data_IF_751397804685
#
_entry.id   IF_751397804685
#
_cell.length_a   1.000
_cell.length_b   1.000
_cell.length_c   1.000
_cell.angle_alpha   90.00
_cell.angle_beta   90.00
_cell.angle_gamma   90.00
#
_symmetry.space_group_name_H-M   'P 1'
#
loop_
_entity.id
_entity.type
_entity.pdbx_description
1 polymer ?
#
# COMPACT_ATOMS: atom_id res chain seq x y z
N UNK A 1 0.97 16.71 -5.17
CA UNK A 1 2.58 17.09 -5.62
C UNK A 1 2.95 18.22 -4.78
N UNK A 2 2.42 18.61 -3.99
CA UNK A 2 2.89 19.52 -2.56
C UNK A 2 3.77 18.64 -1.47
N UNK A 3 2.64 17.77 -1.25
CA UNK A 3 3.65 16.89 -0.06
C UNK A 3 5.24 16.11 -0.59
N UNK A 4 4.57 15.70 -2.07
CA UNK A 4 6.02 15.22 -2.60
C UNK A 4 7.20 15.86 -2.89
N UNK A 5 6.91 16.92 -3.15
CA UNK A 5 8.02 18.22 -3.08
C UNK A 5 8.35 18.43 -1.68
N UNK A 6 7.99 18.45 -0.44
CA UNK A 6 8.16 18.84 0.51
C UNK A 6 8.87 17.63 1.50
N UNK A 7 8.66 16.54 0.80
CA UNK A 7 9.67 15.18 1.61
C UNK A 7 10.56 15.33 0.80
N UNK A 8 10.93 15.73 -0.19
CA UNK A 8 12.10 15.33 -1.21
C UNK A 8 13.27 16.63 -1.00
N UNK A 9 12.59 17.80 -0.38
CA UNK A 9 13.39 18.95 0.09
C UNK A 9 13.53 19.14 1.56
N UNK A 10 13.11 18.21 2.72
CA UNK A 10 13.15 17.56 3.71
C UNK A 10 13.75 16.53 3.78
N UNK A 11 13.80 15.49 2.97
CA UNK A 11 14.71 14.45 2.96
C UNK A 11 16.07 14.27 3.27
N UNK A 12 15.63 12.87 4.63
CA UNK A 12 17.25 12.57 5.04
C UNK A 12 17.64 11.67 4.43
N UNK A 13 18.57 10.74 4.67
CA UNK A 13 19.32 9.39 3.55
C UNK A 13 18.54 8.39 4.67
N UNK A 14 17.81 8.23 5.41
CA UNK A 14 17.02 7.07 5.82
C UNK A 14 16.78 6.32 4.69
N UNK A 15 17.28 4.95 5.16
CA UNK A 15 17.29 4.17 3.87
C UNK A 15 17.30 2.30 4.32
N UNK A 16 16.78 1.73 3.75
CA UNK A 16 16.64 -0.07 4.62
C UNK A 16 17.62 -0.84 2.92
N UNK A 17 18.63 -1.79 3.22
CA UNK A 17 18.80 -3.03 2.50
C UNK A 17 17.82 -3.61 2.00
N UNK A 18 17.61 -3.51 0.93
CA UNK A 18 16.96 -5.15 0.12
C UNK A 18 17.71 -6.31 -0.08
N UNK A 19 17.26 -6.92 0.60
CA UNK A 19 18.44 -8.55 0.46
C UNK A 19 17.86 -9.43 -0.54
N UNK A 20 19.19 -10.23 -0.69
CA UNK A 20 18.76 -11.65 -0.99
C UNK A 20 19.47 -12.59 -0.25
N UNK A 21 18.83 -13.48 0.11
CA UNK A 21 19.61 -14.84 0.58
C UNK A 21 19.52 -16.28 -0.16
N UNK A 22 20.57 -16.21 -0.68
CA UNK A 22 21.25 -17.69 -1.51
C UNK A 22 21.79 -18.92 -0.97
N UNK A 23 21.12 -20.37 -0.96
CA UNK A 23 21.53 -21.54 -0.91
C UNK A 23 23.18 -21.15 -1.22
N UNK A 24 24.39 -21.92 -0.48
CA UNK A 24 25.63 -22.30 -0.71
C UNK A 24 26.10 -23.64 -1.31
N UNK A 25 24.28 -24.61 -1.22
CA UNK A 25 25.24 -25.65 -1.42
C UNK A 25 23.62 -26.38 -1.62
N UNK A 26 23.88 -27.68 -1.93
CA UNK A 26 22.34 -28.41 -2.46
C UNK A 26 21.68 -28.03 -1.18
N UNK A 27 19.97 -28.71 -1.09
CA UNK A 27 19.54 -28.55 -0.07
C UNK A 27 19.42 -29.48 0.88
N UNK A 28 19.65 -29.12 2.11
CA UNK A 28 20.04 -29.52 3.03
C UNK A 28 19.90 -29.57 4.16
N UNK A 29 19.99 -29.93 5.51
CA UNK A 29 20.03 -29.86 7.08
C UNK A 29 21.16 -28.49 7.01
N UNK A 30 22.16 -29.34 6.70
CA UNK A 30 23.42 -27.85 7.07
C UNK A 30 23.72 -27.16 5.92
N UNK A 31 22.45 -26.99 4.95
CA UNK A 31 23.03 -25.70 4.18
C UNK A 31 23.28 -24.85 4.63
N UNK A 32 24.83 -23.78 4.16
CA UNK A 32 24.86 -22.53 4.24
C UNK A 32 24.25 -21.89 3.42
N UNK A 33 24.09 -20.36 4.19
CA UNK A 33 23.60 -19.85 3.49
C UNK A 33 24.11 -17.82 3.22
N UNK A 34 24.16 -17.35 2.25
CA UNK A 34 24.97 -16.26 1.89
C UNK A 34 23.71 -15.59 1.38
N UNK A 35 23.84 -13.85 2.44
CA UNK A 35 22.66 -13.16 2.28
C UNK A 35 23.44 -11.89 1.75
N UNK A 36 22.97 -11.25 0.63
CA UNK A 36 23.72 -9.88 -0.49
C UNK A 36 22.57 -8.87 -0.07
N UNK A 37 23.38 -7.97 0.03
CA UNK A 37 22.67 -6.37 -0.47
C UNK A 37 21.96 -6.25 -1.86
N UNK A 38 21.10 -6.21 -2.63
CA UNK A 38 21.44 -5.86 -3.73
C UNK A 38 21.32 -4.28 -3.86
N UNK A 39 20.49 -3.23 -3.10
CA UNK A 39 20.83 -1.95 -3.23
C UNK A 39 19.77 -1.53 -1.57
N UNK A 40 19.82 -0.27 -1.89
CA UNK A 40 19.21 0.15 -0.37
C UNK A 40 17.75 1.58 -1.08
N UNK A 41 17.12 0.60 -0.34
CA UNK A 41 15.86 2.06 -0.64
C UNK A 41 15.57 3.15 0.09
N UNK A 42 15.54 4.03 -0.70
CA UNK A 42 15.25 5.44 0.37
C UNK A 42 14.38 5.47 0.35
N UNK A 43 13.22 5.48 1.64
CA UNK A 43 12.31 5.61 2.04
C UNK A 43 11.75 6.98 1.58
N UNK A 44 12.45 8.53 1.89
CA UNK A 44 12.23 9.68 1.31
C UNK A 44 11.61 9.29 -0.48
N UNK A 45 12.55 8.99 -1.10
CA UNK A 45 12.40 8.55 -2.47
C UNK A 45 11.33 7.82 -2.83
N UNK A 46 10.77 7.09 -2.23
CA UNK A 46 9.70 5.81 -2.26
C UNK A 46 8.02 6.99 -1.79
N UNK A 47 8.47 7.42 -0.62
CA UNK A 47 7.82 8.37 -0.34
C UNK A 47 6.73 9.50 -1.14
N UNK A 48 7.88 10.13 -2.11
CA UNK A 48 7.81 10.77 -3.18
C UNK A 48 7.64 10.51 -4.40
N UNK A 49 7.57 8.94 -4.32
CA UNK A 49 7.33 8.22 -5.82
C UNK A 49 5.55 8.08 -5.99
N UNK A 50 5.11 7.42 -4.57
CA UNK A 50 3.79 7.46 -4.19
C UNK A 50 2.63 8.55 -4.14
N UNK A 51 3.44 9.66 -3.67
CA UNK A 51 2.62 10.52 -3.94
C UNK A 51 2.42 11.52 -5.57
N UNK A 52 3.88 11.26 -6.11
CA UNK A 52 4.16 11.45 -7.80
C UNK A 52 2.86 10.96 -8.12
N UNK A 53 2.70 9.50 -8.17
CA UNK A 53 1.93 8.67 -8.88
C UNK A 53 0.39 9.05 -8.83
N UNK A 54 -0.08 9.51 -7.32
CA UNK A 54 -1.07 9.76 -6.86
C UNK A 54 -1.50 11.40 -8.17
N UNK A 55 -0.19 12.36 -7.65
CA UNK A 55 -0.70 13.57 -8.49
C UNK A 55 -0.66 13.29 -10.17
N UNK A 56 -0.14 12.33 -10.56
CA UNK A 56 -0.06 12.04 -11.80
C UNK A 56 -1.37 11.52 -12.46
N UNK A 57 -1.68 10.55 -12.20
CA UNK A 57 -3.20 9.86 -11.92
C UNK A 57 -4.28 10.94 -11.98
N UNK A 58 -4.17 11.90 -11.04
CA UNK A 58 -5.38 13.41 -10.87
C UNK A 58 -5.31 14.08 -12.15
N UNK A 59 -3.79 14.56 -12.16
CA UNK A 59 -3.56 14.90 -13.18
C UNK A 59 -4.40 14.84 -15.00
N UNK A 60 -4.01 13.51 -14.84
CA UNK A 60 -4.59 12.49 -16.19
C UNK A 60 -6.09 13.03 -16.28
N UNK A 61 -7.01 12.36 -15.48
CA UNK A 61 -8.23 12.24 -15.28
C UNK A 61 -8.56 13.61 -14.95
N UNK A 62 -7.84 14.90 -15.08
CA UNK A 62 -8.45 15.87 -14.96
C UNK A 62 -7.93 17.00 -16.06
N UNK A 63 -7.29 16.44 -16.88
CA UNK A 63 -7.07 17.14 -18.27
C UNK A 63 -6.92 15.57 -19.11
N UNK A 64 -5.92 15.20 -19.70
CA UNK A 64 -5.93 14.50 -21.19
C UNK A 64 -6.74 13.54 -21.26
N UNK A 65 -7.30 13.08 -20.17
CA UNK A 65 -8.36 11.58 -20.12
C UNK A 65 -9.31 12.16 -19.81
N UNK A 66 -9.70 13.72 -19.40
CA UNK A 66 -11.11 13.71 -18.74
C UNK A 66 -12.59 13.41 -19.29
N UNK A 67 -12.71 13.36 -20.78
CA UNK A 67 -13.81 12.33 -21.60
C UNK A 67 -13.70 11.13 -21.21
N UNK A 68 -12.95 10.39 -21.26
CA UNK A 68 -12.77 9.25 -20.93
C UNK A 68 -13.32 8.78 -19.52
N UNK A 69 -12.66 9.37 -18.52
CA UNK A 69 -12.42 9.32 -16.55
C UNK A 69 -14.14 9.45 -17.05
N UNK A 70 -14.77 10.47 -17.01
CA UNK A 70 -16.13 11.28 -17.26
C UNK A 70 -17.00 10.09 -17.51
N UNK A 71 -16.96 9.55 -19.03
CA UNK A 71 -17.19 8.32 -19.87
C UNK A 71 -17.49 7.10 -18.49
N UNK A 72 -16.35 6.58 -18.02
CA UNK A 72 -16.44 5.70 -17.26
C UNK A 72 -17.08 6.01 -16.12
N UNK A 73 -17.12 6.59 -15.37
CA UNK A 73 -17.53 7.19 -14.19
C UNK A 73 -19.44 7.73 -14.49
N UNK A 74 -19.21 8.25 -15.90
CA UNK A 74 -21.00 7.70 -16.18
C UNK A 74 -21.90 5.99 -16.12
N UNK A 75 -20.93 5.22 -16.34
CA UNK A 75 -21.16 3.88 -16.42
C UNK A 75 -20.76 2.83 -14.64
N UNK A 76 -20.28 3.78 -13.64
CA UNK A 76 -20.39 3.46 -12.13
C UNK A 76 -18.83 2.23 -12.37
N UNK A 77 -17.80 2.95 -13.04
CA UNK A 77 -16.48 2.73 -13.47
C UNK A 77 -15.33 3.45 -13.11
N UNK A 78 -14.20 2.63 -12.43
CA UNK A 78 -12.85 3.94 -12.62
C UNK A 78 -11.45 2.82 -12.33
N UNK A 79 -11.69 2.79 -13.81
CA UNK A 79 -10.06 1.75 -13.91
C UNK A 79 -8.85 2.98 -13.45
N UNK A 80 -8.63 4.05 -13.67
CA UNK A 80 -8.03 4.48 -13.52
C UNK A 80 -7.25 4.67 -11.78
N UNK A 81 -8.57 4.88 -11.03
CA UNK A 81 -7.82 4.46 -9.44
C UNK A 81 -7.53 3.21 -8.96
N UNK A 82 -8.08 2.38 -9.74
CA UNK A 82 -7.76 1.03 -9.82
C UNK A 82 -5.97 0.88 -9.85
N UNK A 83 -5.89 1.18 -11.06
CA UNK A 83 -4.35 1.40 -11.56
C UNK A 83 -3.36 1.85 -10.62
N UNK A 84 -3.75 3.16 -10.54
CA UNK A 84 -3.31 4.23 -9.05
C UNK A 84 -2.95 3.12 -8.32
N UNK A 85 -3.60 2.69 -7.51
CA UNK A 85 -3.80 2.17 -5.87
C UNK A 85 -3.19 1.14 -5.95
N UNK A 86 -3.05 0.16 -7.12
CA UNK A 86 -2.14 -1.29 -7.60
C UNK A 86 -0.82 -0.66 -7.23
N UNK A 87 -0.67 0.45 -7.63
CA UNK A 87 1.02 0.92 -8.18
C UNK A 87 1.55 1.64 -6.51
N UNK A 88 0.77 2.69 -6.30
CA UNK A 88 1.13 3.79 -4.69
C UNK A 88 0.45 2.86 -3.72
N UNK A 89 -0.34 1.54 -3.26
CA UNK A 89 -0.41 0.49 -2.26
C UNK A 89 0.54 -0.15 -2.19
N UNK A 90 1.21 -0.81 -3.45
CA UNK A 90 1.98 -1.41 -3.37
C UNK A 90 2.97 -0.86 -2.85
N UNK A 91 3.56 0.27 -2.84
CA UNK A 91 4.71 1.25 -2.26
C UNK A 91 4.56 1.12 -0.80
N UNK A 92 3.51 1.87 -0.37
CA UNK A 92 2.82 1.69 0.55
C UNK A 92 3.02 0.61 1.98
N UNK A 93 2.34 -0.70 0.97
CA UNK A 93 3.06 -2.04 1.70
C UNK A 93 4.35 -2.19 1.94
N UNK A 94 5.05 -2.20 0.74
CA UNK A 94 6.37 -2.49 1.05
C UNK A 94 7.27 -2.00 2.16
N UNK A 95 7.18 -0.38 2.31
CA UNK A 95 7.16 0.33 3.06
C UNK A 95 7.50 0.21 4.57
N UNK A 96 6.37 -0.34 4.97
CA UNK A 96 5.80 -0.96 5.85
C UNK A 96 6.60 -1.97 6.45
N UNK A 97 6.32 -3.27 5.39
CA UNK A 97 6.90 -4.40 5.35
C UNK A 97 8.77 -4.01 6.01
N UNK A 98 9.67 -3.40 5.36
CA UNK A 98 10.72 -2.82 5.79
C UNK A 98 11.00 -2.54 6.81
N UNK A 99 9.88 -1.78 7.83
CA UNK A 99 10.12 -1.20 8.86
C UNK A 99 10.11 -2.43 9.87
N UNK A 100 9.14 -3.73 10.18
CA UNK A 100 9.17 -4.32 10.78
C UNK A 100 10.16 -5.20 10.63
N UNK A 101 11.11 -4.97 9.16
CA UNK A 101 12.22 -6.14 9.13
C UNK A 101 12.59 -7.45 8.00
N UNK A 102 11.21 -7.10 7.04
CA UNK A 102 10.88 -7.76 5.82
C UNK A 102 11.51 -7.44 4.96
N UNK A 103 12.89 -7.50 4.62
CA UNK A 103 13.73 -6.84 3.35
C UNK A 103 14.05 -7.77 2.56
N UNK A 104 13.57 -8.90 2.27
CA UNK A 104 14.44 -10.05 1.26
C UNK A 104 13.43 -9.65 0.00
N UNK A 105 13.92 -9.70 -0.87
CA UNK A 105 13.58 -9.37 -2.20
C UNK A 105 12.32 -10.11 -2.72
N UNK A 106 12.46 -11.16 -2.34
CA UNK A 106 11.59 -12.55 -2.67
C UNK A 106 10.15 -11.99 -2.17
N UNK A 107 10.42 -11.93 -0.73
CA UNK A 107 9.34 -11.90 0.36
C UNK A 107 8.72 -10.14 -0.69
N UNK A 108 9.11 -9.16 -0.92
CA UNK A 108 8.63 -7.59 -0.99
C UNK A 108 7.93 -8.50 -2.72
N UNK A 109 8.75 -8.92 -3.23
CA UNK A 109 8.00 -8.93 -4.85
C UNK A 109 6.68 -9.85 -4.23
N UNK A 110 6.91 -10.42 -3.69
CA UNK A 110 5.52 -11.53 -3.27
C UNK A 110 4.18 -10.79 -2.55
N UNK A 111 4.73 -9.90 -1.69
CA UNK A 111 3.95 -8.71 -1.14
C UNK A 111 3.17 -7.61 -2.21
N UNK A 112 3.99 -7.37 -2.96
CA UNK A 112 3.55 -6.26 -4.24
C UNK A 112 2.22 -7.38 -4.77
N UNK A 113 3.33 -8.69 -5.29
CA UNK A 113 1.72 -9.10 -6.12
C UNK A 113 0.98 -9.54 -5.72
N UNK A 114 0.82 -9.75 -4.77
CA UNK A 114 -0.68 -10.30 -3.57
C UNK A 114 -1.57 -8.43 -3.38
N UNK A 115 -0.93 -8.02 -3.34
CA UNK A 115 -1.64 -6.46 -2.86
C UNK A 115 -2.17 -6.08 -4.11
N UNK A 116 -1.20 -5.98 -5.22
CA UNK A 116 -1.65 -5.67 -6.77
C UNK A 116 -3.30 -6.46 -7.00
N UNK A 117 -3.03 -8.12 -6.77
CA UNK A 117 -3.96 -8.88 -6.87
C UNK A 117 -5.46 -8.49 -6.27
N UNK A 118 -5.13 -8.43 -4.48
CA UNK A 118 -6.49 -7.83 -3.90
C UNK A 118 -6.90 -6.17 -4.77
N UNK A 119 -6.10 -5.30 -5.25
CA UNK A 119 -6.77 -4.11 -6.08
C UNK A 119 -6.98 -4.72 -7.61
N UNK A 120 -6.95 -5.84 -7.96
CA UNK A 120 -7.16 -6.02 -9.19
C UNK A 120 -8.72 -6.92 -8.91
N UNK A 121 -8.62 -7.55 -7.59
CA UNK A 121 -10.20 -8.17 -7.46
C UNK A 121 -11.04 -7.13 -7.44
N UNK A 122 -10.82 -5.85 -6.01
CA UNK A 122 -11.88 -4.74 -6.17
C UNK A 122 -12.07 -4.35 -7.66
N UNK A 123 -11.43 -4.12 -8.66
CA UNK A 123 -11.44 -3.45 -10.13
C UNK A 123 -12.28 -4.86 -10.55
N UNK A 124 -12.44 -6.17 -10.61
CA UNK A 124 -13.00 -7.21 -11.12
C UNK A 124 -14.57 -6.96 -10.66
N UNK A 125 -14.72 -6.89 -9.28
CA UNK A 125 -15.68 -6.46 -8.67
C UNK A 125 -16.78 -5.39 -9.29
N UNK A 126 -15.75 -4.48 -9.33
CA UNK A 126 -16.13 -3.06 -10.19
C UNK A 126 -16.83 -3.44 -11.69
N UNK A 127 -16.27 -4.13 -12.58
CA UNK A 127 -16.36 -3.81 -13.71
C UNK A 127 -17.39 -5.35 -14.19
N UNK A 128 -17.16 -6.56 -13.38
CA UNK A 128 -17.89 -7.43 -13.80
C UNK A 128 -19.49 -7.88 -12.84
N UNK A 129 -19.83 -7.02 -11.70
CA UNK A 129 -20.57 -7.07 -10.64
C UNK A 129 -21.68 -6.20 -10.99
N UNK A 130 -22.77 -5.97 -11.04
CA UNK A 130 -23.73 -4.76 -10.95
C UNK A 130 -23.85 -4.56 -9.03
N UNK A 131 -24.07 -3.26 -8.78
CA UNK A 131 -24.67 -3.29 -7.63
C UNK A 131 -25.63 -3.84 -7.00
N UNK A 132 -25.74 -4.72 -5.84
CA UNK A 132 -26.83 -5.14 -5.48
C UNK A 132 -26.44 -6.40 -5.76
N UNK A 133 -25.90 -7.18 -6.91
CA UNK A 133 -25.43 -8.72 -7.27
C UNK A 133 -24.74 -9.41 -6.07
N UNK A 134 -23.65 -10.02 -6.72
CA UNK A 134 -22.75 -11.02 -5.67
C UNK A 134 -21.73 -9.69 -5.14
N UNK A 135 -21.00 -10.69 -4.74
CA UNK A 135 -19.63 -10.09 -3.93
C UNK A 135 -18.37 -10.89 -4.00
N UNK A 136 -18.25 -11.51 -4.81
CA UNK A 136 -17.44 -12.89 -4.77
C UNK A 136 -16.22 -12.29 -5.29
N UNK A 137 -15.77 -11.76 -6.51
CA UNK A 137 -14.63 -10.57 -6.59
C UNK A 137 -14.30 -10.13 -5.35
N UNK A 138 -14.90 -9.54 -4.37
CA UNK A 138 -14.47 -8.58 -3.25
C UNK A 138 -13.96 -9.11 -1.86
N UNK A 139 -14.75 -10.50 -1.95
CA UNK A 139 -14.41 -11.43 -1.00
C UNK A 139 -13.02 -12.26 -1.17
N UNK A 140 -12.62 -12.31 -2.31
CA UNK A 140 -11.85 -13.15 -2.66
C UNK A 140 -10.52 -12.36 -2.69
N UNK A 141 -10.79 -11.09 -2.87
CA UNK A 141 -9.82 -9.72 -2.85
C UNK A 141 -9.68 -9.52 -1.19
N UNK A 142 -10.84 -9.91 -0.21
CA UNK A 142 -10.22 -9.53 1.17
C UNK A 142 -9.32 -10.34 1.51
N UNK A 143 -9.50 -11.86 1.12
CA UNK A 143 -8.66 -12.91 1.56
C UNK A 143 -7.28 -12.42 1.02
N UNK A 144 -7.21 -12.02 0.37
CA UNK A 144 -5.65 -11.71 -0.36
C UNK A 144 -5.05 -10.76 0.20
N UNK A 145 -5.85 -9.63 0.73
CA UNK A 145 -5.81 -8.06 1.51
C UNK A 145 -5.13 -8.82 2.70
N UNK A 146 -6.06 -9.62 3.48
CA UNK A 146 -5.17 -9.90 4.52
C UNK A 146 -3.56 -10.54 4.51
N UNK A 147 -3.34 -11.35 3.45
CA UNK A 147 -2.13 -12.18 3.76
C UNK A 147 -0.74 -11.15 4.06
N UNK A 148 -0.27 -9.55 3.15
CA UNK A 148 0.36 -8.73 3.66
C UNK A 148 0.30 -8.19 5.39
N UNK A 149 -1.05 -8.05 5.44
CA UNK A 149 -0.92 -8.30 7.41
C UNK A 149 -0.72 -9.09 8.40
N UNK A 150 -0.55 -10.26 7.96
CA UNK A 150 -0.74 -11.39 8.73
C UNK A 150 0.87 -11.71 8.66
N UNK A 151 1.62 -11.15 7.13
CA UNK A 151 3.04 -11.37 7.15
C UNK A 151 4.04 -10.07 8.34
N UNK A 152 3.05 -8.97 8.03
CA UNK A 152 3.98 -7.90 8.81
C UNK A 152 3.49 -8.10 10.42
N UNK A 153 2.32 -8.19 10.74
CA UNK A 153 2.00 -8.67 12.02
C UNK A 153 3.06 -10.03 12.87
N UNK A 154 3.28 -11.04 11.92
CA UNK A 154 4.02 -12.09 12.50
C UNK A 154 5.65 -11.29 12.49
N UNK A 155 6.31 -10.56 12.08
CA UNK A 155 7.57 -9.30 11.97
C UNK A 155 7.33 -8.66 13.27
N UNK A 156 6.20 -7.83 13.39
CA UNK A 156 6.13 -6.81 14.30
C UNK A 156 5.60 -7.39 15.96
N UNK A 157 5.21 -9.39 16.02
CA UNK A 157 4.99 -9.66 16.78
C UNK A 157 6.54 -10.44 17.52
N UNK A 158 7.18 -10.76 16.72
CA UNK A 158 8.74 -10.62 16.82
C UNK A 158 8.96 -12.29 17.47
N UNK A 159 8.38 -13.13 17.20
CA UNK A 159 8.38 -14.49 17.79
C UNK A 159 9.73 -15.09 18.18
N UNK A 160 10.54 -15.18 19.12
CA UNK A 160 11.48 -15.28 19.71
C UNK A 160 12.39 -14.39 20.00
N UNK A 161 12.57 -13.10 18.96
CA UNK A 161 13.27 -11.86 18.76
C UNK A 161 13.84 -11.39 20.58
N UNK A 162 15.09 -11.16 20.47
CA UNK A 162 15.53 -10.43 21.78
C UNK A 162 14.81 -8.74 21.76
N UNK A 163 15.02 -8.08 20.78
CA UNK A 163 14.00 -7.06 20.60
C UNK A 163 13.00 -6.94 19.86
N UNK A 164 12.17 -5.82 19.85
CA UNK A 164 11.03 -5.71 19.29
C UNK A 164 10.88 -4.40 18.73
N UNK A 165 10.51 -4.14 17.51
CA UNK A 165 9.97 -3.29 16.84
C UNK A 165 10.01 -1.46 17.51
N UNK A 166 10.55 -0.81 17.45
CA UNK A 166 9.94 0.59 17.74
C UNK A 166 8.47 1.09 18.21
N UNK A 167 7.92 1.62 19.12
CA UNK A 167 6.83 2.63 19.28
C UNK A 167 5.88 2.90 18.13
N UNK A 168 6.54 3.41 17.31
CA UNK A 168 5.96 4.44 16.01
C UNK A 168 5.79 3.39 15.07
N UNK A 169 6.67 1.88 15.12
CA UNK A 169 5.67 1.35 13.66
C UNK A 169 5.12 0.67 14.15
N UNK A 170 4.66 0.28 15.54
CA UNK A 170 2.88 -0.16 15.62
C UNK A 170 2.26 0.95 15.79
N UNK A 171 2.22 2.46 15.70
CA UNK A 171 1.49 3.10 15.24
C UNK A 171 1.45 3.10 13.68
N UNK A 172 1.90 3.16 12.93
CA UNK A 172 2.19 2.85 11.39
C UNK A 172 1.41 1.98 11.17
N UNK A 173 1.54 0.22 11.73
CA UNK A 173 0.73 -0.19 11.43
C UNK A 173 -0.66 -0.37 11.77
N UNK A 174 -1.07 -0.16 13.10
CA UNK A 174 -2.71 -0.08 13.06
C UNK A 174 -3.71 1.37 12.79
N UNK A 175 -2.57 2.17 12.30
CA UNK A 175 -3.43 3.28 11.51
C UNK A 175 -3.81 3.31 10.03
N UNK A 176 -2.69 2.26 9.91
CA UNK A 176 -2.62 2.18 7.98
C UNK A 176 -3.47 0.83 8.04
N UNK A 177 -3.46 -0.30 8.65
CA UNK A 177 -4.22 -1.34 8.85
C UNK A 177 -5.92 -0.65 8.76
N UNK A 178 -5.95 0.18 9.81
CA UNK A 178 -7.78 0.54 9.76
C UNK A 178 -7.89 1.58 7.93
N UNK A 179 -6.72 2.20 8.18
CA UNK A 179 -7.27 2.50 6.61
C UNK A 179 -7.61 1.99 5.19
N UNK A 180 -6.58 0.88 5.36
CA UNK A 180 -6.73 0.07 4.04
C UNK A 180 -8.56 -0.61 4.43
N UNK A 181 -8.31 -1.14 5.14
CA UNK A 181 -10.13 -2.02 6.01
C UNK A 181 -11.31 -0.81 5.47
N UNK A 182 -10.67 0.53 5.53
CA UNK A 182 -12.20 1.64 5.24
C UNK A 182 -12.24 1.31 4.01
N UNK A 183 -11.24 1.62 2.94
CA UNK A 183 -10.97 1.11 1.54
C UNK A 183 -12.06 -0.07 1.04
N UNK A 184 -12.17 -1.16 1.92
CA UNK A 184 -12.83 -2.53 1.75
C UNK A 184 -14.39 -2.13 2.20
N UNK A 185 -14.69 -1.63 3.07
CA UNK A 185 -15.49 -1.10 3.99
C UNK A 185 -16.14 -0.27 2.88
N UNK A 186 -15.56 0.73 2.19
CA UNK A 186 -16.24 1.73 1.45
C UNK A 186 -16.68 0.80 0.28
N UNK A 187 -16.38 0.21 -0.78
CA UNK A 187 -16.55 -0.57 -1.55
C UNK A 187 -18.01 -1.67 -0.94
N UNK A 188 -17.90 -2.25 -0.30
CA UNK A 188 -19.05 -3.11 0.29
C UNK A 188 -19.90 -1.95 0.71
N UNK A 189 -19.65 -1.41 1.07
CA UNK A 189 -20.97 -0.23 1.28
C UNK A 189 -21.93 0.26 -0.02
N UNK A 190 -21.14 0.45 -1.44
CA UNK A 190 -21.24 0.68 -2.36
C UNK A 190 -22.06 -0.28 -3.19
N UNK A 191 -21.51 -1.66 -2.91
CA UNK A 191 -22.12 -2.33 -3.57
C UNK A 191 -23.94 -3.04 -2.93
N UNK A 192 -23.25 -2.81 -1.84
CA UNK A 192 -24.69 -2.81 -0.82
C UNK A 192 -26.05 -2.23 -0.93
N UNK A 193 -25.41 -0.78 -1.54
CA UNK A 193 -26.01 0.51 -1.86
C UNK A 193 -26.90 0.96 -0.12
N UNK A 194 -26.17 0.88 0.44
CA UNK A 194 -26.34 1.31 2.02
C UNK A 194 -26.54 2.55 2.55
N UNK A 195 -27.19 3.65 2.13
CA UNK A 195 -27.54 4.90 2.57
C UNK A 195 -27.19 5.83 1.09
N UNK A 196 -26.32 6.34 1.71
CA UNK A 196 -25.70 7.88 0.71
C UNK A 196 -24.81 6.77 -0.22
N UNK A 197 -24.23 5.87 -0.09
CA UNK A 197 -23.72 5.49 -1.10
C UNK A 197 -24.13 4.26 -2.14
N UNK A 198 -25.49 4.46 -2.53
CA UNK A 198 -26.28 4.18 -3.55
C UNK A 198 -26.50 4.97 -4.44
N UNK A 199 -25.72 6.11 -4.30
CA UNK A 199 -24.89 6.90 -5.41
C UNK A 199 -23.27 6.44 -4.73
N UNK A 200 -23.11 5.73 -6.67
CA UNK A 200 -21.63 5.98 -6.82
C UNK A 200 -20.89 6.71 -7.15
N UNK A 201 -21.08 8.25 -6.91
CA UNK A 201 -19.70 9.22 -6.85
C UNK A 201 -19.81 9.38 -4.93
N UNK A 202 -20.20 9.31 -4.64
CA UNK A 202 -20.30 9.51 -2.87
C UNK A 202 -18.82 8.47 -2.82
N UNK A 203 -19.54 6.44 -2.92
CA UNK A 203 -18.33 6.21 -3.01
C UNK A 203 -16.62 6.65 -3.46
N UNK A 204 -16.59 7.18 -4.54
CA UNK A 204 -15.89 7.83 -5.29
C UNK A 204 -15.17 9.08 -4.13
N UNK A 205 -16.03 9.91 -3.95
CA UNK A 205 -15.59 10.88 -3.18
C UNK A 205 -14.54 10.14 -2.10
N UNK A 206 -15.27 9.18 -1.45
CA UNK A 206 -14.66 8.83 -0.23
C UNK A 206 -13.61 7.69 -0.50
N UNK A 207 -13.26 6.88 -1.44
CA UNK A 207 -11.81 6.83 -2.06
C UNK A 207 -10.65 7.88 -2.07
N UNK A 208 -11.22 9.18 -2.92
CA UNK A 208 -9.97 9.90 -3.44
C UNK A 208 -9.77 10.68 -1.38
N UNK A 209 -10.56 11.05 -0.75
CA UNK A 209 -10.51 11.33 0.55
C UNK A 209 -9.87 10.42 1.68
N UNK A 210 -9.97 9.18 1.08
CA UNK A 210 -9.10 8.22 1.98
C UNK A 210 -7.56 7.78 1.67
N UNK A 211 -7.36 7.72 0.47
CA UNK A 211 -6.34 7.83 0.12
C UNK A 211 -5.39 9.13 0.23
N UNK A 212 -5.99 10.01 -0.04
CA UNK A 212 -5.10 11.44 0.61
C UNK A 212 -4.67 11.08 2.03
N UNK A 213 -5.53 10.89 3.10
CA UNK A 213 -5.28 10.97 4.09
C UNK A 213 -4.55 9.43 4.34
N UNK A 214 -4.61 8.37 4.37
CA UNK A 214 -4.05 7.36 4.17
C UNK A 214 -2.35 7.46 3.92
N UNK A 215 -2.24 8.38 2.77
CA UNK A 215 -0.55 8.47 2.14
C UNK A 215 -0.21 9.34 3.23
N UNK A 216 -0.91 10.74 3.16
CA UNK A 216 -0.38 11.54 3.84
C UNK A 216 -0.01 11.30 5.80
N UNK A 217 -0.69 10.49 6.06
CA UNK A 217 -0.63 9.76 7.53
C UNK A 217 1.15 8.81 7.30
N UNK A 218 0.46 7.93 6.51
CA UNK A 218 1.56 7.11 6.49
C UNK A 218 2.93 8.14 6.27
N UNK A 219 2.63 9.04 5.30
CA UNK A 219 3.97 9.83 5.19
C UNK A 219 4.41 10.77 6.08
N UNK A 220 3.82 11.06 6.38
CA UNK A 220 4.37 11.97 8.22
C UNK A 220 4.81 11.03 9.04
N UNK A 221 3.95 9.50 9.76
CA UNK A 221 4.77 8.94 10.42
C UNK A 221 5.87 8.41 10.47
N UNK A 222 6.14 7.92 9.10
CA UNK A 222 7.68 7.33 8.67
C UNK A 222 8.31 8.81 9.16
N UNK A 223 8.20 9.84 8.42
CA UNK A 223 8.94 11.14 8.44
C UNK A 223 9.62 12.05 9.30
N UNK A 224 8.26 11.41 10.40
CA UNK A 224 8.53 12.18 12.09
C UNK A 224 9.47 10.99 13.01
N UNK A 225 9.26 9.88 12.62
CA UNK A 225 10.09 9.11 13.07
C UNK A 225 11.57 8.99 12.63
N UNK A 226 12.06 9.27 11.59
CA UNK A 226 13.19 8.77 10.78
C UNK A 226 14.02 10.71 11.43
N UNK A 227 13.36 11.70 11.02
CA UNK A 227 13.87 12.50 12.15
C UNK A 227 14.10 12.47 13.15
N UNK A 228 13.16 11.86 14.36
CA UNK A 228 13.28 11.52 15.69
C UNK A 228 14.60 11.07 16.16
N UNK A 229 14.63 9.63 15.53
CA UNK A 229 15.54 8.99 15.28
C UNK A 229 17.38 9.43 14.62
N UNK A 230 17.25 10.36 13.95
CA UNK A 230 18.85 10.81 13.72
C UNK A 230 18.98 12.26 14.00
N UNK A 231 18.16 12.87 15.14
CA UNK A 231 18.15 13.15 15.94
C UNK A 231 19.18 12.83 17.29
N UNK A 232 18.87 11.69 17.47
CA UNK A 232 19.42 11.35 18.95
C UNK A 232 20.63 9.94 18.83
N UNK A 233 21.41 10.68 17.88
CA UNK A 233 22.98 10.31 17.09
C UNK A 233 23.85 11.35 16.92
#
# INVERSE_FOLDING_TARGET
LAQAVAIVVLANSFSLPVRATYMTGPPGPNVGHQTVTLFNLSFAWAIAAFFALSALAHFTVAGPRWDSYKAQLLKSHNPYRWLEYSLSASIMIVLIAMLVGINDIAALVALVGVNASMIGFGWMQERYETPGAGLGPFWIGCIAGIVPWIAIAIYLAGPGANQHAPGFVYGIFFSIFVFFNCFAINQWLQYKKVGKWSNYLVGERAYVTLSLIAKSLLAWQIFASTLASSAAH
#
